data_IF_379857806125
#
_entry.id   IF_379857806125
#
_cell.length_a   1.000
_cell.length_b   1.000
_cell.length_c   1.000
_cell.angle_alpha   90.00
_cell.angle_beta   90.00
_cell.angle_gamma   90.00
#
_symmetry.space_group_name_H-M   'P 1'
#
loop_
_entity.id
_entity.type
_entity.pdbx_description
1 polymer ?
#
# COMPACT_ATOMS: atom_id res chain seq x y z
N UNK A 1 11.24 6.22 19.45
CA UNK A 1 10.08 5.65 18.63
C UNK A 1 10.77 5.10 17.51
N UNK A 2 11.65 6.09 16.44
CA UNK A 2 12.33 5.73 14.89
C UNK A 2 13.19 4.79 15.81
N UNK A 3 14.22 5.15 16.14
CA UNK A 3 15.94 4.19 16.46
C UNK A 3 15.61 3.04 17.69
N UNK A 4 14.06 2.55 17.91
CA UNK A 4 13.64 1.35 18.88
C UNK A 4 13.23 0.85 18.36
N UNK A 5 12.38 0.83 17.12
CA UNK A 5 11.65 -0.22 16.29
C UNK A 5 12.71 -1.21 16.00
N UNK A 6 12.09 -2.54 16.47
CA UNK A 6 12.88 -3.61 15.83
C UNK A 6 12.71 -3.78 14.30
N UNK A 7 14.18 -4.00 13.07
CA UNK A 7 14.33 -3.91 12.44
C UNK A 7 14.81 -5.57 11.94
N UNK A 8 14.45 -5.98 10.27
CA UNK A 8 15.38 -6.96 9.92
C UNK A 8 16.80 -6.23 9.35
N UNK A 9 17.61 -7.38 8.86
CA UNK A 9 18.58 -6.75 8.31
C UNK A 9 19.33 -5.48 7.26
N UNK A 10 17.77 -5.59 6.71
CA UNK A 10 17.83 -4.90 5.31
C UNK A 10 17.20 -3.52 5.85
N UNK A 11 16.87 -3.33 7.28
CA UNK A 11 16.55 -2.34 7.79
C UNK A 11 14.64 -2.35 7.43
N UNK A 12 14.08 -2.67 7.28
CA UNK A 12 12.48 -3.21 7.78
C UNK A 12 11.76 -3.25 8.41
N UNK A 13 11.29 -2.70 9.36
CA UNK A 13 10.18 -2.80 10.65
C UNK A 13 10.39 -4.02 10.15
N UNK A 14 9.99 -4.94 11.63
CA UNK A 14 9.36 -6.15 11.74
C UNK A 14 8.49 -6.15 13.46
N UNK A 15 8.05 -7.02 13.54
CA UNK A 15 7.37 -7.38 15.05
C UNK A 15 8.10 -8.22 15.63
N UNK A 16 8.09 -8.45 17.12
CA UNK A 16 8.69 -9.17 18.32
C UNK A 16 9.06 -10.72 18.06
N UNK A 17 7.45 -10.89 17.59
CA UNK A 17 6.98 -12.58 17.06
C UNK A 17 7.85 -12.90 16.04
N UNK A 18 8.62 -12.97 15.39
CA UNK A 18 9.03 -12.75 13.84
C UNK A 18 8.00 -12.82 12.79
N UNK A 19 6.96 -12.32 12.91
CA UNK A 19 6.07 -11.93 11.79
C UNK A 19 6.17 -10.28 11.38
N UNK A 20 5.73 -10.42 10.20
CA UNK A 20 5.74 -8.73 9.24
C UNK A 20 4.22 -8.74 9.06
N UNK A 21 3.76 -7.51 9.13
CA UNK A 21 1.96 -7.45 8.77
C UNK A 21 1.85 -6.44 7.92
N UNK A 22 1.30 -6.33 7.43
CA UNK A 22 0.96 -5.19 5.96
C UNK A 22 0.42 -3.80 6.72
N UNK A 23 -0.27 -4.05 7.78
CA UNK A 23 -0.13 -3.12 8.86
C UNK A 23 0.46 -2.12 9.05
N UNK A 24 1.73 -2.05 9.20
CA UNK A 24 2.48 -1.81 9.78
C UNK A 24 3.42 -0.85 8.93
N UNK A 25 2.77 -0.52 7.50
CA UNK A 25 3.09 0.57 6.77
C UNK A 25 2.02 1.79 7.41
N UNK A 26 0.87 1.35 7.98
CA UNK A 26 0.00 2.14 8.68
C UNK A 26 0.32 2.79 9.81
N UNK A 27 1.19 1.92 10.42
CA UNK A 27 1.92 2.14 11.73
C UNK A 27 2.76 3.01 11.59
N UNK A 28 4.07 2.72 10.44
CA UNK A 28 5.04 3.39 10.87
C UNK A 28 4.73 5.13 9.61
N UNK A 29 4.23 4.64 8.79
CA UNK A 29 4.17 6.07 7.39
C UNK A 29 4.05 7.02 7.86
N UNK A 30 2.64 7.21 8.47
CA UNK A 30 2.58 8.22 8.56
C UNK A 30 2.58 9.18 9.74
N UNK A 31 3.11 8.98 10.57
CA UNK A 31 4.11 9.03 11.53
C UNK A 31 5.33 9.74 10.53
N UNK A 32 5.77 8.95 9.95
CA UNK A 32 7.30 9.68 9.20
C UNK A 32 6.91 10.90 8.21
N UNK A 33 5.63 10.66 7.38
CA UNK A 33 5.25 11.73 6.76
C UNK A 33 5.50 12.95 7.32
N UNK A 34 4.96 12.95 8.54
CA UNK A 34 4.34 14.31 9.74
C UNK A 34 5.79 14.68 10.53
N UNK A 35 5.93 13.71 10.39
CA UNK A 35 7.97 13.86 11.00
C UNK A 35 8.74 14.76 10.33
N UNK A 36 8.74 14.34 8.80
CA UNK A 36 9.42 15.58 8.32
C UNK A 36 9.06 16.90 8.13
N UNK A 37 7.79 16.93 8.18
CA UNK A 37 7.19 18.63 8.46
C UNK A 37 8.40 19.31 9.39
N UNK A 38 8.38 18.29 10.57
CA UNK A 38 8.84 18.89 11.84
C UNK A 38 10.49 19.22 12.03
N UNK A 39 11.09 17.90 11.10
CA UNK A 39 12.63 18.05 11.51
C UNK A 39 12.56 17.52 9.74
N UNK A 40 13.04 18.63 8.82
CA UNK A 40 13.33 17.79 7.46
C UNK A 40 14.72 17.27 7.44
N UNK A 41 15.77 17.42 8.41
CA UNK A 41 16.79 16.72 8.69
C UNK A 41 16.96 15.32 9.05
N UNK A 42 15.61 15.31 9.76
CA UNK A 42 15.84 13.58 9.84
C UNK A 42 15.58 12.51 8.88
N UNK A 43 15.59 12.92 7.96
CA UNK A 43 15.58 12.24 6.43
C UNK A 43 14.44 10.80 6.44
N UNK A 44 13.34 11.50 7.09
CA UNK A 44 11.99 10.49 7.44
C UNK A 44 11.09 9.95 6.03
N UNK A 45 10.99 11.50 5.22
CA UNK A 45 10.36 10.99 3.55
C UNK A 45 10.87 9.96 2.84
N UNK A 46 12.58 9.77 3.30
CA UNK A 46 13.25 8.58 2.55
C UNK A 46 13.48 7.51 3.04
N UNK A 47 12.88 7.43 4.49
CA UNK A 47 12.71 6.18 5.25
C UNK A 47 11.16 5.87 5.18
N UNK A 48 10.33 6.45 5.18
CA UNK A 48 9.05 6.29 4.82
C UNK A 48 9.01 5.68 3.31
N UNK A 49 9.73 5.86 2.16
CA UNK A 49 9.48 5.66 0.59
C UNK A 49 10.52 4.28 0.71
N UNK A 50 11.26 4.28 1.72
CA UNK A 50 12.16 2.97 2.08
C UNK A 50 11.40 1.75 2.36
N UNK A 51 10.45 2.26 3.66
CA UNK A 51 9.66 1.18 4.52
C UNK A 51 8.46 0.54 3.09
N UNK A 52 7.81 1.58 2.37
CA UNK A 52 6.92 1.32 1.33
C UNK A 52 7.51 0.37 0.60
N UNK A 53 8.45 0.20 -0.33
CA UNK A 53 9.33 -0.13 -1.09
C UNK A 53 9.86 -1.66 -1.02
N UNK A 54 10.11 -1.72 0.70
CA UNK A 54 10.50 -3.12 1.42
C UNK A 54 8.83 -3.69 1.50
N UNK A 55 8.07 -3.41 2.17
CA UNK A 55 6.87 -4.11 2.46
C UNK A 55 6.02 -4.34 0.88
N UNK A 56 6.38 -3.66 0.20
CA UNK A 56 6.12 -4.41 -1.50
C UNK A 56 7.01 -5.66 -1.82
N UNK A 57 8.29 -5.68 -1.86
CA UNK A 57 9.04 -6.56 -2.04
C UNK A 57 8.96 -8.01 -1.01
N UNK A 58 8.14 -7.64 0.72
CA UNK A 58 8.00 -8.36 1.44
C UNK A 58 6.34 -9.12 0.98
N UNK A 59 5.72 -8.27 0.37
CA UNK A 59 3.81 -9.13 0.16
C UNK A 59 3.03 -8.74 -1.18
N UNK A 60 3.76 -7.89 -2.38
CA UNK A 60 3.22 -8.26 -3.55
C UNK A 60 2.92 -9.71 -4.13
N UNK A 61 1.88 -9.86 -4.47
CA UNK A 61 0.77 -10.60 -4.94
C UNK A 61 1.01 -10.43 -6.27
N UNK A 62 1.43 -10.76 -7.56
CA UNK A 62 0.77 -10.37 -8.73
C UNK A 62 -0.30 -11.05 -8.54
N UNK A 63 -1.47 -10.67 -9.14
CA UNK A 63 -2.55 -10.91 -9.94
C UNK A 63 -2.94 -11.72 -11.12
N UNK A 64 -3.68 -12.72 -10.84
CA UNK A 64 -3.58 -13.85 -11.89
C UNK A 64 -4.66 -13.65 -13.21
N UNK A 65 -5.52 -12.53 -13.27
CA UNK A 65 -5.66 -11.93 -14.10
C UNK A 65 -5.45 -11.32 -15.64
N UNK A 66 -4.22 -11.05 -15.74
CA UNK A 66 -3.40 -11.00 -17.01
C UNK A 66 -2.42 -9.66 -17.30
N UNK A 67 -3.49 -8.70 -16.47
CA UNK A 67 -3.59 -7.52 -16.37
C UNK A 67 -2.41 -6.50 -15.91
N UNK A 68 -1.81 -7.21 -15.66
CA UNK A 68 -0.34 -6.72 -14.66
C UNK A 68 -0.51 -5.95 -13.38
N UNK A 69 -1.30 -6.02 -12.83
CA UNK A 69 -1.79 -5.50 -11.38
C UNK A 69 -1.44 -6.56 -10.46
N UNK A 70 -1.30 -5.80 -9.05
CA UNK A 70 -1.18 -6.71 -7.73
C UNK A 70 -2.08 -6.61 -6.54
N UNK A 71 -1.92 -7.53 -6.05
CA UNK A 71 -2.23 -7.84 -4.38
C UNK A 71 -1.51 -7.53 -3.64
N UNK A 72 -1.86 -7.01 -1.90
CA UNK A 72 -0.88 -7.54 -0.95
C UNK A 72 -1.06 -8.44 -0.32
N UNK A 73 -0.25 -9.58 0.02
CA UNK A 73 -0.65 -10.36 1.60
C UNK A 73 -0.82 -9.70 2.87
N UNK A 74 -1.33 -10.15 3.59
CA UNK A 74 -1.41 -9.25 4.96
C UNK A 74 -0.52 -10.19 5.86
N UNK A 75 0.41 -11.11 6.13
CA UNK A 75 0.96 -11.58 6.94
C UNK A 75 2.27 -12.25 6.33
N UNK A 76 3.45 -11.73 6.68
CA UNK A 76 4.31 -12.77 6.41
C UNK A 76 5.30 -13.37 7.14
N UNK A 77 5.02 -14.45 7.70
CA UNK A 77 6.25 -15.42 8.74
C UNK A 77 7.68 -15.72 8.28
N UNK A 78 8.33 -15.11 8.83
CA UNK A 78 9.65 -14.49 9.04
C UNK A 78 10.79 -16.06 9.15
N UNK A 79 9.90 -16.81 9.67
CA UNK A 79 10.82 -18.24 10.13
C UNK A 79 10.39 -18.82 8.67
N UNK A 80 9.24 -18.96 8.89
CA UNK A 80 8.84 -19.95 7.25
C UNK A 80 9.39 -18.81 6.10
N UNK A 81 9.55 -18.36 6.53
CA UNK A 81 9.77 -17.36 4.68
C UNK A 81 8.60 -16.96 3.70
N UNK A 82 8.00 -17.19 4.14
CA UNK A 82 6.61 -17.09 3.23
C UNK A 82 5.23 -16.40 3.53
N UNK A 83 4.61 -15.61 3.45
CA UNK A 83 3.60 -14.69 2.89
C UNK A 83 2.46 -15.47 2.45
N UNK A 84 1.33 -15.30 3.46
CA UNK A 84 0.08 -16.01 3.86
C UNK A 84 -0.88 -15.65 2.83
N UNK A 85 -0.82 -15.19 1.49
CA UNK A 85 -1.02 -14.95 0.22
C UNK A 85 -2.47 -14.48 0.26
N UNK A 86 -2.85 -13.46 1.96
CA UNK A 86 -4.26 -13.56 1.83
C UNK A 86 -4.84 -11.97 1.48
N UNK A 87 -4.98 -11.77 0.23
CA UNK A 87 -5.03 -10.48 0.18
C UNK A 87 -6.48 -9.40 1.11
N UNK A 88 -6.16 -9.18 2.01
CA UNK A 88 -7.03 -8.68 3.25
C UNK A 88 -7.65 -7.45 2.82
N UNK A 89 -8.59 -7.46 2.27
CA UNK A 89 -9.30 -6.08 2.04
C UNK A 89 -8.54 -4.79 2.94
N UNK A 90 -9.14 -4.51 4.41
CA UNK A 90 -8.42 -3.32 4.96
C UNK A 90 -6.81 -2.85 5.50
N UNK A 91 -5.96 -4.30 5.40
CA UNK A 91 -4.32 -4.31 5.22
C UNK A 91 -4.04 -3.83 3.50
N UNK A 92 -4.89 -4.08 2.89
CA UNK A 92 -4.63 -3.67 1.41
C UNK A 92 -4.98 -2.06 1.68
N UNK A 93 -5.74 -2.21 2.00
CA UNK A 93 -6.26 -0.31 1.93
C UNK A 93 -5.57 0.75 2.17
N UNK A 94 -4.75 0.13 3.58
CA UNK A 94 -3.73 0.67 4.56
C UNK A 94 -2.63 1.14 3.36
N UNK A 95 -1.74 0.16 2.64
CA UNK A 95 -1.07 0.35 1.47
C UNK A 95 -1.52 1.90 0.33
N UNK A 96 -2.53 1.76 0.09
CA UNK A 96 -3.08 2.28 -0.99
C UNK A 96 -3.15 3.57 -0.58
N UNK A 97 -3.69 3.77 0.49
CA UNK A 97 -3.61 4.88 1.42
C UNK A 97 -2.50 5.78 1.82
N UNK A 98 -1.70 5.26 2.12
CA UNK A 98 -0.44 5.59 2.42
C UNK A 98 0.43 5.94 1.05
N UNK A 99 0.22 5.05 0.42
CA UNK A 99 1.27 5.35 -0.39
C UNK A 99 0.46 6.82 -1.56
N UNK A 100 -0.82 6.96 -1.47
CA UNK A 100 -1.60 8.31 -1.60
C UNK A 100 -0.97 9.31 -1.39
N UNK A 101 -0.72 9.25 0.44
CA UNK A 101 -0.05 10.25 1.20
C UNK A 101 1.33 10.59 1.07
N UNK A 102 2.11 9.57 0.71
CA UNK A 102 3.52 9.91 0.58
C UNK A 102 3.74 10.20 -0.78
N UNK A 103 3.17 9.85 -1.79
CA UNK A 103 3.44 10.42 -3.60
C UNK A 103 2.91 12.18 -3.20
N UNK A 104 2.00 12.30 -2.39
CA UNK A 104 1.62 13.78 -1.85
C UNK A 104 2.82 14.35 -1.53
N UNK A 105 2.89 14.09 -0.57
CA UNK A 105 4.57 15.02 0.37
C UNK A 105 5.87 14.70 -0.33
N UNK A 106 5.89 13.85 -1.11
CA UNK A 106 7.45 13.45 -2.10
C UNK A 106 7.80 15.31 -2.88
N UNK A 107 8.64 15.74 -3.32
CA UNK A 107 9.13 16.62 -4.01
C UNK A 107 9.24 15.94 -5.49
N UNK A 108 8.38 16.96 -6.51
CA UNK A 108 8.42 15.74 -8.10
C UNK A 108 9.80 15.42 -8.47
N UNK A 109 11.03 15.82 -8.20
CA UNK A 109 12.44 15.91 -8.14
C UNK A 109 12.29 14.31 -7.73
N UNK A 110 11.85 14.07 -6.78
CA UNK A 110 12.36 12.59 -5.64
C UNK A 110 12.55 11.42 -6.25
N UNK A 111 13.56 10.91 -6.05
CA UNK A 111 14.22 9.68 -6.68
C UNK A 111 13.78 8.46 -6.58
N UNK A 112 13.05 8.19 -5.44
CA UNK A 112 11.80 7.25 -5.53
C UNK A 112 10.62 7.18 -5.65
N UNK A 113 10.25 8.38 -6.50
CA UNK A 113 8.61 8.89 -6.71
C UNK A 113 8.55 8.19 -7.96
N UNK A 114 8.65 7.87 -8.91
CA UNK A 114 7.74 6.79 -10.52
C UNK A 114 7.90 5.91 -9.77
N UNK A 115 8.95 5.07 -8.98
CA UNK A 115 8.68 3.53 -8.57
C UNK A 115 7.85 3.46 -7.51
N UNK A 116 7.44 4.02 -6.22
CA UNK A 116 6.06 4.52 -5.92
C UNK A 116 4.86 4.71 -6.65
N UNK A 117 5.28 5.25 -7.36
CA UNK A 117 3.89 5.76 -8.36
C UNK A 117 3.68 4.67 -9.54
N UNK A 118 4.55 3.92 -9.38
CA UNK A 118 4.20 2.53 -10.80
C UNK A 118 3.68 1.51 -9.74
N UNK A 119 4.25 1.48 -8.57
CA UNK A 119 3.37 0.48 -7.49
C UNK A 119 2.36 0.58 -7.30
N UNK A 120 1.82 2.54 -6.99
CA UNK A 120 0.89 2.55 -6.64
C UNK A 120 -0.50 2.58 -8.25
N UNK A 121 -0.02 2.13 -9.44
CA UNK A 121 -0.60 2.50 -10.47
C UNK A 121 -0.92 0.06 -10.58
N UNK A 122 -0.11 -0.24 -9.76
CA UNK A 122 -0.49 -1.95 -10.27
C UNK A 122 -0.99 -2.23 -8.92
N UNK A 123 -1.74 -1.52 -8.00
CA UNK A 123 -2.41 -1.52 -6.88
C UNK A 123 -3.74 -1.47 -7.51
N UNK A 124 -3.74 -0.17 -7.93
CA UNK A 124 -5.21 0.32 -8.84
C UNK A 124 -5.71 -0.76 -9.58
N UNK A 125 -5.13 -0.86 -10.38
CA UNK A 125 -5.46 -2.09 -11.19
C UNK A 125 -5.65 -3.28 -10.70
N UNK A 126 -5.34 -4.40 -10.33
CA UNK A 126 -5.59 -5.09 -9.09
C UNK A 126 -6.53 -5.20 -8.34
N UNK A 127 -6.84 -3.56 -8.13
CA UNK A 127 -7.74 -2.96 -7.11
C UNK A 127 -9.62 -3.57 -8.09
N UNK A 128 -9.30 -2.71 -9.11
CA UNK A 128 -10.10 -2.34 -10.03
C UNK A 128 -10.87 -3.94 -10.44
N UNK A 129 -9.91 -4.68 -10.58
CA UNK A 129 -10.31 -5.99 -11.12
C UNK A 129 -11.08 -7.02 -10.35
N UNK A 130 -11.21 -6.66 -9.24
CA UNK A 130 -11.96 -7.35 -7.92
C UNK A 130 -12.55 -6.84 -7.15
N UNK A 131 -12.92 -5.70 -7.80
CA UNK A 131 -14.46 -4.69 -7.27
C UNK A 131 -15.64 -5.36 -7.56
N UNK A 132 -16.37 -5.66 -6.83
CA UNK A 132 -17.85 -6.12 -6.68
C UNK A 132 -18.99 -4.84 -7.88
N UNK A 133 -19.89 -5.64 -8.01
CA UNK A 133 -21.11 -4.85 -8.46
C UNK A 133 -22.05 -3.79 -7.89
N UNK A 134 -21.85 -4.18 -6.50
CA UNK A 134 -22.59 -3.28 -6.10
C UNK A 134 -21.06 -1.56 -5.58
N UNK A 135 -19.52 -1.77 -6.11
CA UNK A 135 -19.12 -0.78 -5.93
C UNK A 135 -17.61 -1.20 -5.12
N UNK A 136 -18.12 -1.74 -4.55
CA UNK A 136 -17.68 -2.20 -2.62
C UNK A 136 -17.03 -3.54 -2.94
N UNK A 137 -15.89 -3.70 -2.12
CA UNK A 137 -14.55 -4.63 -2.26
C UNK A 137 -15.05 -6.05 -1.11
N UNK A 138 -14.67 -7.12 -1.24
CA UNK A 138 -14.96 -8.39 -0.43
C UNK A 138 -13.94 -8.34 0.94
N UNK A 139 -14.48 -8.98 1.80
CA UNK A 139 -12.94 -8.64 2.66
C UNK A 139 -11.67 -9.98 2.41
N UNK A 140 -12.03 -10.57 1.88
CA UNK A 140 -10.63 -11.01 1.01
C UNK A 140 -10.86 -10.50 -0.32
N UNK A 141 -9.91 -10.24 -0.99
CA UNK A 141 -10.35 -9.73 -2.30
C UNK A 141 -10.93 -10.08 -3.71
N UNK A 142 -9.82 -11.33 -3.59
CA UNK A 142 -10.29 -12.14 -4.81
C UNK A 142 -10.94 -13.49 -4.20
N UNK A 143 -11.90 -13.42 -3.24
CA UNK A 143 -12.52 -14.39 -2.80
C UNK A 143 -14.25 -13.87 -2.66
N UNK A 144 -14.90 -14.39 -3.79
CA UNK A 144 -16.24 -13.53 -4.11
C UNK A 144 -17.15 -13.82 -2.97
N UNK A 145 -16.96 -15.46 -2.55
CA UNK A 145 -17.82 -15.57 -1.54
C UNK A 145 -17.77 -15.09 0.03
N UNK A 146 -17.03 -14.01 0.12
CA UNK A 146 -16.62 -13.45 1.87
C UNK A 146 -17.57 -12.10 1.67
N UNK A 147 -17.77 -11.12 3.10
CA UNK A 147 -18.41 -10.22 2.37
C UNK A 147 -18.10 -9.21 2.37
N UNK A 148 -18.82 -8.27 2.29
CA UNK A 148 -18.61 -7.17 1.07
C UNK A 148 -18.13 -6.24 2.61
N UNK A 149 -16.87 -5.60 2.46
CA UNK A 149 -16.04 -5.02 3.42
C UNK A 149 -16.40 -3.82 3.89
N UNK A 150 -17.08 -2.82 4.34
CA UNK A 150 -16.80 -1.65 4.24
C UNK A 150 -15.75 -1.25 4.70
N UNK A 151 -14.69 -0.65 5.70
CA UNK A 151 -13.82 0.03 5.86
C UNK A 151 -12.41 0.08 4.61
N UNK A 152 -12.13 -1.07 3.88
CA UNK A 152 -10.96 -1.22 2.95
C UNK A 152 -11.83 -0.54 1.72
N UNK A 153 -13.01 -0.30 1.61
CA UNK A 153 -13.69 0.14 0.79
C UNK A 153 -14.02 1.37 0.47
N UNK A 154 -14.32 2.14 2.01
CA UNK A 154 -14.19 3.18 1.87
C UNK A 154 -12.58 4.33 2.19
N UNK A 155 -11.65 3.44 2.44
CA UNK A 155 -10.30 3.90 2.04
C UNK A 155 -9.99 3.81 0.41
N UNK A 156 -10.85 2.89 -0.28
CA UNK A 156 -10.05 2.64 -1.83
C UNK A 156 -10.73 3.41 -2.50
N UNK A 157 -12.23 4.48 -2.42
CA UNK A 157 -12.77 5.36 -2.22
C UNK A 157 -12.33 6.46 -2.47
N UNK A 158 -11.80 7.05 -0.87
CA UNK A 158 -10.99 7.65 -0.74
C UNK A 158 -9.75 8.23 -1.43
N UNK A 159 -9.01 7.02 -1.72
CA UNK A 159 -7.91 7.37 -2.55
C UNK A 159 -8.18 7.62 -3.81
N UNK A 160 -9.24 7.03 -4.55
CA UNK A 160 -9.77 7.52 -5.76
C UNK A 160 -10.03 8.87 -5.91
N UNK A 161 -10.80 9.31 -4.97
CA UNK A 161 -11.54 11.07 -5.09
C UNK A 161 -10.09 11.53 -5.22
N UNK A 162 -8.90 11.44 -4.20
CA UNK A 162 -7.91 11.62 -4.18
C UNK A 162 -7.36 11.74 -5.51
N UNK A 163 -7.37 10.86 -6.04
CA UNK A 163 -6.21 10.80 -7.10
C UNK A 163 -7.42 11.46 -8.90
N UNK A 164 -8.76 11.67 -8.51
CA UNK A 164 -9.25 12.17 -9.39
C UNK A 164 -8.28 14.11 -9.34
N UNK A 165 -9.01 14.25 -8.00
CA UNK A 165 -8.53 15.65 -7.82
C UNK A 165 -6.90 16.29 -8.10
N UNK A 166 -6.16 15.39 -7.71
CA UNK A 166 -4.66 15.45 -7.90
C UNK A 166 -3.86 14.99 -8.86
N UNK A 167 -4.68 14.06 -9.68
CA UNK A 167 -3.88 13.76 -11.20
C UNK A 167 -2.77 12.53 -10.95
N UNK A 168 -2.72 11.89 -9.53
CA UNK A 168 -1.73 10.81 -9.40
C UNK A 168 -1.75 9.64 -10.44
N UNK A 169 -3.53 9.35 -11.05
CA UNK A 169 -3.60 8.61 -12.24
C UNK A 169 -3.72 9.68 -13.49
N UNK A 170 -3.04 10.13 -13.99
CA UNK A 170 -3.55 9.99 -15.39
C UNK A 170 -3.95 8.79 -16.18
N UNK A 171 -4.69 8.23 -15.57
CA UNK A 171 -5.89 7.39 -16.39
C UNK A 171 -6.42 8.12 -17.68
N UNK A 172 -6.32 8.17 -18.46
CA UNK A 172 -7.04 8.70 -19.64
C UNK A 172 -8.25 8.68 -19.44
N UNK A 173 -8.92 9.45 -18.76
CA UNK A 173 -10.60 9.50 -19.33
C UNK A 173 -11.49 9.48 -20.42
N UNK A 174 -11.02 8.35 -21.26
CA UNK A 174 -11.39 7.46 -22.45
C UNK A 174 -11.96 6.85 -22.59
N UNK A 175 -13.44 7.31 -23.27
CA UNK A 175 -14.48 6.65 -23.17
C UNK A 175 -15.38 5.51 -22.65
N UNK A 176 -16.73 5.78 -22.30
CA UNK A 176 -17.78 5.16 -22.60
C UNK A 176 -18.15 4.35 -21.01
N UNK A 177 -19.31 5.25 -19.95
CA UNK A 177 -20.06 3.96 -19.72
C UNK A 177 -21.01 3.23 -21.20
#
# INVERSE_FOLDING_TARGET
>A
MINEQIRRPDGTYQRRDDTMWIDDVYMSVPFLIRYADVDPEAETLDEACRQILHFRDYFEIPHHDGNGGSLMAHMRDLHRKSANGIPWSRGNAWVLFFLSEILMALPQTHHAREELRSFFLRLCKGYQSVQDISGLWHQVRDEPDTYLETSGSAMFLCVMARDVRYGFLMIPMGQGL
#
